data_IF_569047122739
#
_entry.id   IF_569047122739
#
_cell.length_a   1.000
_cell.length_b   1.000
_cell.length_c   1.000
_cell.angle_alpha   90.00
_cell.angle_beta   90.00
_cell.angle_gamma   90.00
#
_symmetry.space_group_name_H-M   'P 1'
#
loop_
_entity.id
_entity.type
_entity.pdbx_description
1 polymer ?
#
# COMPACT_ATOMS: atom_id res chain seq x y z
N UNK A 1 -6.08 -42.69 -4.99
CA UNK A 1 -6.01 -41.88 -4.32
C UNK A 1 -5.29 -42.14 -2.34
N UNK A 2 -5.29 -41.07 -1.96
CA UNK A 2 -5.16 -41.13 -0.50
C UNK A 2 -6.31 -41.74 0.18
N UNK A 3 -6.14 -42.24 1.45
CA UNK A 3 -7.17 -42.15 2.39
C UNK A 3 -6.82 -41.19 3.67
N UNK A 4 -5.81 -40.52 3.66
CA UNK A 4 -5.77 -39.15 4.41
C UNK A 4 -6.66 -37.80 4.04
N UNK A 5 -7.14 -37.28 5.40
CA UNK A 5 -7.87 -35.83 4.61
C UNK A 5 -6.71 -34.53 4.56
N UNK A 6 -6.72 -33.92 3.71
CA UNK A 6 -6.44 -32.87 3.05
C UNK A 6 -6.57 -31.62 2.91
N UNK A 7 -6.41 -30.33 3.87
CA UNK A 7 -6.87 -29.31 3.86
C UNK A 7 -5.51 -28.22 3.37
N UNK A 8 -5.85 -27.76 1.70
CA UNK A 8 -5.08 -26.42 1.28
C UNK A 8 -5.54 -25.07 2.02
N UNK A 9 -4.89 -24.16 2.60
CA UNK A 9 -5.16 -22.81 2.99
C UNK A 9 -3.97 -21.77 1.75
N UNK A 10 -4.38 -21.31 1.14
CA UNK A 10 -4.35 -20.43 -0.27
C UNK A 10 -4.51 -19.06 0.31
N UNK A 11 -3.64 -18.16 1.09
CA UNK A 11 -3.49 -17.10 1.56
C UNK A 11 -3.47 -15.73 0.81
N UNK A 12 -2.99 -16.21 -0.48
CA UNK A 12 -2.88 -15.01 -1.74
C UNK A 12 -4.25 -15.89 -2.78
N UNK A 13 -4.61 -16.01 -3.04
CA UNK A 13 -5.41 -16.73 -3.72
C UNK A 13 -6.01 -16.11 -5.24
N UNK A 14 -5.67 -14.97 -5.16
CA UNK A 14 -5.77 -14.27 -6.32
C UNK A 14 -4.93 -13.96 -7.45
N UNK A 15 -3.86 -14.44 -7.00
CA UNK A 15 -2.13 -14.44 -7.66
C UNK A 15 -2.05 -15.35 -8.16
N UNK A 16 -0.83 -16.74 -7.63
CA UNK A 16 -0.79 -18.08 -8.20
C UNK A 16 -1.74 -19.01 -8.79
N UNK A 17 -2.52 -19.01 -7.94
CA UNK A 17 -3.17 -20.03 -8.14
C UNK A 17 -4.82 -20.13 -9.44
N UNK A 18 -4.50 -18.87 -9.82
CA UNK A 18 -5.70 -18.34 -11.05
C UNK A 18 -4.88 -18.77 -12.47
N UNK A 19 -5.69 -19.62 -12.82
CA UNK A 19 -5.18 -20.00 -14.60
C UNK A 19 -5.45 -18.52 -15.34
N UNK A 20 -4.44 -18.13 -15.82
CA UNK A 20 -3.92 -17.15 -16.44
C UNK A 20 -3.85 -17.76 -18.20
N UNK A 21 -3.67 -18.95 -18.37
CA UNK A 21 -3.72 -19.68 -19.95
C UNK A 21 -5.20 -20.86 -19.91
N UNK A 22 -4.68 -21.67 -20.99
CA UNK A 22 -6.08 -22.47 -21.67
C UNK A 22 -6.75 -23.34 -20.84
N UNK A 23 -7.25 -23.76 -20.57
CA UNK A 23 -7.87 -25.18 -19.73
C UNK A 23 -6.97 -26.52 -20.39
N UNK A 24 -6.73 -26.61 -21.50
CA UNK A 24 -5.80 -27.35 -22.12
C UNK A 24 -4.11 -27.51 -21.69
N UNK A 25 -3.66 -26.36 -21.26
CA UNK A 25 -2.11 -26.54 -20.58
C UNK A 25 -2.57 -25.39 -19.30
N UNK A 26 -3.23 -25.30 -18.07
CA UNK A 26 -3.04 -24.72 -17.36
C UNK A 26 -2.01 -24.07 -16.74
N UNK A 27 -1.78 -23.13 -15.64
CA UNK A 27 -0.31 -22.49 -15.28
C UNK A 27 -0.05 -23.34 -14.17
N UNK A 28 1.28 -23.23 -13.96
CA UNK A 28 2.08 -24.89 -13.60
C UNK A 28 1.68 -24.60 -11.95
N UNK A 29 1.40 -23.35 -11.47
CA UNK A 29 1.27 -23.26 -9.94
C UNK A 29 -0.46 -23.81 -9.80
N UNK A 30 -1.35 -23.27 -11.09
CA UNK A 30 -2.67 -23.97 -10.87
C UNK A 30 -3.31 -25.26 -10.84
N UNK A 31 -2.19 -25.64 -11.88
CA UNK A 31 -2.17 -27.57 -12.14
C UNK A 31 -1.29 -28.19 -11.00
N UNK A 32 -0.76 -27.62 -10.59
CA UNK A 32 -0.27 -28.88 -9.08
C UNK A 32 -1.23 -28.47 -8.10
N UNK A 33 -1.58 -27.31 -7.84
CA UNK A 33 -2.84 -27.21 -6.69
C UNK A 33 -4.15 -28.14 -6.83
N UNK A 34 -4.05 -28.27 -8.21
CA UNK A 34 -5.47 -29.01 -8.62
C UNK A 34 -5.14 -30.55 -8.54
N UNK A 35 -3.62 -30.89 -9.34
CA UNK A 35 -3.67 -32.70 -8.93
C UNK A 35 -3.16 -32.70 -7.81
N UNK A 36 -2.83 -32.01 -6.95
CA UNK A 36 -2.38 -32.14 -5.16
C UNK A 36 -4.20 -32.57 -4.56
N UNK A 37 -4.66 -31.92 -4.66
CA UNK A 37 -6.36 -32.23 -4.59
C UNK A 37 -6.96 -33.46 -5.24
N UNK A 38 -6.38 -33.68 -6.17
CA UNK A 38 -6.93 -35.01 -6.76
C UNK A 38 -6.03 -35.99 -6.36
N UNK A 39 -5.24 -35.94 -5.81
CA UNK A 39 -4.54 -37.24 -4.79
C UNK A 39 -5.32 -37.67 -3.48
N UNK A 40 -5.65 -36.71 -3.15
CA UNK A 40 -7.05 -37.51 -2.05
C UNK A 40 -8.30 -37.44 -2.26
N UNK A 41 -9.17 -38.65 -1.20
CA UNK A 41 -10.22 -38.83 -0.96
C UNK A 41 -11.24 -38.06 -0.25
N UNK A 42 -10.39 -37.41 0.02
CA UNK A 42 -11.13 -36.20 0.94
C UNK A 42 -10.03 -35.11 0.82
N UNK A 43 -10.53 -33.44 0.19
CA UNK A 43 -9.59 -32.46 0.02
C UNK A 43 -10.73 -31.42 0.35
N UNK A 44 -10.34 -30.21 1.13
CA UNK A 44 -10.88 -29.16 1.18
C UNK A 44 -9.65 -27.83 0.36
N UNK A 45 -9.94 -27.31 -0.23
CA UNK A 45 -9.37 -26.08 -0.55
C UNK A 45 -10.13 -24.52 -0.31
N UNK A 46 -9.21 -23.64 0.54
CA UNK A 46 -9.69 -22.68 1.42
C UNK A 46 -8.72 -21.56 0.60
N UNK A 47 -8.95 -20.17 -0.38
CA UNK A 47 -8.81 -19.51 -0.48
C UNK A 47 -9.23 -18.37 -0.01
N UNK A 48 -8.27 -17.70 0.66
CA UNK A 48 -8.06 -16.32 1.02
C UNK A 48 -7.39 -15.04 0.03
N UNK A 49 -8.48 -13.96 0.24
CA UNK A 49 -7.95 -12.96 -0.28
C UNK A 49 -8.11 -12.08 -0.07
N UNK A 50 -7.57 -10.57 0.00
CA UNK A 50 -8.31 -9.01 -0.04
C UNK A 50 -9.23 -8.55 -1.18
N UNK A 51 -8.72 -9.29 -2.68
CA UNK A 51 -8.70 -9.15 -3.69
C UNK A 51 -9.52 -10.22 -4.97
N UNK A 52 -10.78 -10.47 -4.47
CA UNK A 52 -11.29 -11.74 -5.32
C UNK A 52 -11.41 -11.75 -6.60
N UNK A 53 -11.44 -10.37 -7.16
CA UNK A 53 -11.54 -10.07 -8.62
C UNK A 53 -11.51 -10.87 -9.30
N UNK A 54 -10.49 -11.60 -9.43
CA UNK A 54 -10.15 -12.93 -10.68
C UNK A 54 -10.99 -14.36 -9.93
N UNK A 55 -11.06 -14.68 -8.48
CA UNK A 55 -11.36 -15.56 -7.97
C UNK A 55 -13.11 -16.03 -8.65
N UNK A 56 -13.44 -14.92 -8.49
CA UNK A 56 -15.38 -15.05 -9.06
C UNK A 56 -15.65 -15.26 -10.41
N UNK A 57 -14.29 -15.01 -11.46
CA UNK A 57 -14.19 -15.64 -12.80
C UNK A 57 -13.36 -16.38 -12.95
N UNK A 58 -12.97 -17.29 -12.77
CA UNK A 58 -12.77 -18.91 -12.36
C UNK A 58 -13.62 -19.30 -13.37
N UNK A 59 -13.70 -20.35 -14.41
CA UNK A 59 -14.65 -21.36 -14.70
C UNK A 59 -15.09 -22.60 -13.65
N UNK A 60 -16.28 -22.52 -13.40
CA UNK A 60 -17.26 -23.06 -12.64
C UNK A 60 -17.12 -24.54 -12.91
N UNK A 61 -16.78 -24.54 -14.14
CA UNK A 61 -17.12 -25.78 -14.88
C UNK A 61 -16.14 -26.60 -16.00
N UNK A 62 -14.98 -25.99 -15.31
CA UNK A 62 -13.06 -26.43 -15.89
C UNK A 62 -13.07 -27.91 -15.29
N UNK A 63 -12.60 -28.50 -15.99
CA UNK A 63 -12.38 -30.12 -15.36
C UNK A 63 -11.26 -30.57 -16.31
N UNK A 64 -10.51 -31.32 -15.72
CA UNK A 64 -9.39 -32.63 -16.52
C UNK A 64 -9.57 -33.89 -15.80
N UNK A 65 -9.63 -34.98 -16.52
CA UNK A 65 -9.21 -36.04 -15.50
C UNK A 65 -8.02 -36.02 -14.87
N UNK A 66 -7.23 -35.67 -15.21
CA UNK A 66 -5.67 -36.26 -14.79
C UNK A 66 -5.41 -35.06 -13.50
N UNK A 67 -6.29 -33.74 -13.52
CA UNK A 67 -6.09 -32.95 -12.34
C UNK A 67 -7.11 -32.54 -11.38
N UNK A 68 -8.52 -32.47 -12.00
CA UNK A 68 -9.76 -32.60 -11.37
C UNK A 68 -10.13 -31.02 -11.98
N UNK A 69 -11.12 -30.85 -11.16
CA UNK A 69 -11.72 -29.40 -11.20
C UNK A 69 -10.85 -28.07 -11.11
N UNK A 70 -11.08 -26.95 -11.65
CA UNK A 70 -10.51 -25.77 -11.39
C UNK A 70 -11.00 -25.09 -9.90
N UNK A 71 -10.49 -24.23 -9.58
CA UNK A 71 -10.26 -23.65 -8.11
C UNK A 71 -11.98 -22.33 -7.98
N UNK A 72 -12.54 -22.58 -8.75
CA UNK A 72 -14.14 -22.00 -8.24
C UNK A 72 -14.41 -21.98 -6.95
N UNK A 73 -14.83 -20.64 -6.14
CA UNK A 73 -15.57 -21.59 -4.86
C UNK A 73 -16.67 -21.46 -4.90
N UNK A 74 -16.81 -22.91 -5.60
CA UNK A 74 -18.35 -23.48 -5.21
C UNK A 74 -19.10 -23.31 -4.40
N UNK A 75 -18.31 -23.62 -3.30
CA UNK A 75 -19.13 -24.04 -1.66
C UNK A 75 -19.43 -22.81 -1.10
N UNK A 76 -18.59 -21.88 -1.09
CA UNK A 76 -19.03 -20.98 -0.03
C UNK A 76 -17.84 -19.43 -0.58
N UNK A 77 -18.46 -18.31 -0.49
CA UNK A 77 -17.59 -16.98 -0.38
C UNK A 77 -17.88 -16.29 1.00
N UNK A 78 -16.94 -16.30 2.13
CA UNK A 78 -17.80 -15.31 3.50
C UNK A 78 -16.61 -14.09 3.62
N UNK A 79 -17.31 -13.04 3.38
CA UNK A 79 -16.72 -11.87 3.26
C UNK A 79 -16.65 -11.09 5.02
N UNK A 80 -15.30 -11.27 5.12
CA UNK A 80 -15.00 -10.87 6.56
C UNK A 80 -15.24 -9.70 6.88
N UNK A 81 -15.94 -8.73 7.79
CA UNK A 81 -16.51 -7.99 8.36
C UNK A 81 -14.89 -6.81 9.10
N UNK A 82 -14.58 -6.12 8.02
CA UNK A 82 -13.48 -5.20 9.20
C UNK A 82 -13.92 -4.62 10.28
N UNK A 83 -13.20 -4.58 11.48
CA UNK A 83 -13.58 -3.64 12.57
C UNK A 83 -13.49 -2.46 12.38
N UNK A 84 -14.28 -1.69 13.45
CA UNK A 84 -13.92 -0.12 13.31
C UNK A 84 -13.18 0.24 13.93
N UNK A 85 -11.70 -0.02 14.39
CA UNK A 85 -10.45 0.20 14.04
C UNK A 85 -9.18 -0.32 12.84
N UNK A 86 -10.22 -0.78 11.97
CA UNK A 86 -9.29 -0.90 10.87
C UNK A 86 -9.47 0.60 9.93
N UNK A 87 -8.02 0.91 9.32
CA UNK A 87 -8.11 2.08 8.73
C UNK A 87 -8.20 1.64 7.12
N UNK A 88 -9.44 1.15 6.61
CA UNK A 88 -10.03 1.40 5.56
C UNK A 88 -10.10 1.88 4.41
N UNK A 89 -10.37 1.50 3.08
CA UNK A 89 -10.45 2.75 1.87
C UNK A 89 -11.33 3.33 2.14
N UNK A 90 -12.69 3.37 2.55
CA UNK A 90 -13.92 4.32 2.53
C UNK A 90 -13.18 4.91 3.52
N UNK A 91 -12.47 5.10 4.73
CA UNK A 91 -12.17 6.15 5.83
C UNK A 91 -10.58 6.82 5.13
N UNK A 92 -10.43 6.84 3.83
CA UNK A 92 -9.38 7.32 3.49
C UNK A 92 -9.45 8.61 2.31
N UNK A 93 -11.21 8.01 1.70
CA UNK A 93 -11.82 8.87 0.65
C UNK A 93 -12.95 9.49 1.30
N UNK A 94 -13.47 9.32 2.44
CA UNK A 94 -14.81 9.81 3.27
C UNK A 94 -14.23 11.42 3.48
N UNK A 95 -15.42 12.36 3.02
CA UNK A 95 -14.99 13.53 2.71
C UNK A 95 -14.31 14.09 4.09
N UNK A 96 -14.59 14.15 5.41
CA UNK A 96 -13.48 14.36 6.55
C UNK A 96 -11.55 13.97 6.23
N UNK A 97 -11.71 12.89 5.25
CA UNK A 97 -9.89 12.68 5.36
C UNK A 97 -9.89 12.25 3.80
N UNK A 98 -10.23 13.47 2.63
CA UNK A 98 -10.12 14.09 1.62
C UNK A 98 -8.79 14.99 1.92
N UNK A 99 -9.15 15.75 3.56
CA UNK A 99 -7.46 16.51 3.59
C UNK A 99 -6.32 15.90 3.74
N UNK A 100 -6.59 14.34 3.80
CA UNK A 100 -5.34 13.98 4.32
C UNK A 100 -4.61 13.11 2.84
N UNK A 101 -5.50 13.58 1.53
CA UNK A 101 -4.83 13.17 0.57
C UNK A 101 -3.98 14.88 -0.08
N UNK A 102 -3.03 14.78 -0.42
CA UNK A 102 -2.03 15.98 -1.16
C UNK A 102 -2.21 15.62 -2.62
N UNK A 103 -2.94 16.39 -2.97
CA UNK A 103 -2.65 16.20 -5.13
C UNK A 103 -1.38 16.53 -5.63
N UNK A 104 -0.38 15.75 -5.92
CA UNK A 104 0.70 15.55 -6.85
C UNK A 104 0.01 16.46 -8.15
N UNK A 105 0.83 17.25 -8.97
CA UNK A 105 0.71 17.51 -10.34
C UNK A 105 0.97 16.40 -11.44
N UNK A 106 0.10 16.36 -12.60
CA UNK A 106 0.47 15.32 -13.25
C UNK A 106 1.88 15.74 -14.04
N UNK A 107 2.20 17.14 -13.94
CA UNK A 107 3.66 17.67 -14.64
C UNK A 107 4.63 17.43 -13.65
N UNK A 108 4.68 17.03 -12.62
CA UNK A 108 5.47 17.01 -12.18
C UNK A 108 7.22 16.50 -12.31
N UNK A 109 8.18 16.58 -12.04
CA UNK A 109 9.13 16.48 -12.55
C UNK A 109 9.71 15.43 -12.65
N UNK A 110 8.47 14.13 -12.26
CA UNK A 110 8.98 12.51 -12.48
C UNK A 110 7.58 12.66 -13.39
N UNK A 111 7.54 12.37 -14.16
CA UNK A 111 6.37 12.10 -15.27
C UNK A 111 5.71 10.90 -14.66
N UNK A 112 4.26 10.30 -14.85
CA UNK A 112 4.32 9.13 -14.44
C UNK A 112 4.69 8.41 -16.07
N UNK A 113 4.50 8.78 -16.52
CA UNK A 113 5.18 7.65 -18.16
C UNK A 113 6.56 8.23 -18.44
N UNK A 114 7.78 7.18 -18.00
CA UNK A 114 8.97 7.26 -18.29
C UNK A 114 9.38 6.21 -18.90
N UNK A 115 10.74 6.27 -19.40
CA UNK A 115 11.75 4.81 -19.50
C UNK A 115 12.43 4.78 -18.48
N UNK A 116 13.01 3.46 -18.79
CA UNK A 116 14.02 2.90 -17.59
C UNK A 116 15.15 3.81 -17.64
N UNK A 117 15.81 4.18 -18.34
CA UNK A 117 16.95 5.87 -18.22
C UNK A 117 16.93 7.09 -18.16
N UNK A 118 15.82 7.24 -17.50
CA UNK A 118 15.38 8.12 -16.86
C UNK A 118 16.03 9.17 -15.83
N UNK A 119 16.43 10.26 -16.06
CA UNK A 119 17.40 10.80 -15.28
C UNK A 119 16.87 11.77 -14.23
N UNK A 120 16.53 11.65 -13.00
CA UNK A 120 15.97 12.22 -11.62
C UNK A 120 17.19 13.33 -11.54
N UNK A 121 16.93 14.76 -11.50
CA UNK A 121 17.56 15.68 -11.38
C UNK A 121 17.89 16.55 -10.23
N UNK A 122 16.20 16.38 -9.25
CA UNK A 122 15.95 17.13 -8.60
C UNK A 122 14.53 16.31 -8.00
N UNK A 123 14.29 16.35 -6.75
CA UNK A 123 13.04 15.97 -5.84
C UNK A 123 12.23 16.68 -5.87
N UNK A 124 11.06 16.10 -6.58
CA UNK A 124 9.84 17.04 -6.82
C UNK A 124 9.81 17.61 -5.00
N UNK A 125 8.50 18.90 -5.26
CA UNK A 125 8.17 19.56 -4.16
C UNK A 125 7.77 18.81 -3.33
N UNK A 126 6.93 18.51 -3.99
CA UNK A 126 5.52 17.25 -3.00
C UNK A 126 6.84 16.08 -2.30
N UNK A 127 7.43 15.54 -3.03
CA UNK A 127 7.86 14.92 -2.33
C UNK A 127 9.05 15.12 -1.13
N UNK A 128 9.44 16.30 -1.20
CA UNK A 128 10.43 17.36 0.16
C UNK A 128 9.24 17.58 0.98
N UNK A 129 7.54 18.13 0.47
CA UNK A 129 6.61 17.87 1.73
C UNK A 129 6.53 16.75 2.34
N UNK A 130 6.15 15.55 1.50
CA UNK A 130 6.06 14.41 2.24
C UNK A 130 7.34 14.08 3.27
N UNK A 131 7.83 14.31 3.14
CA UNK A 131 9.37 13.80 3.76
C UNK A 131 9.36 14.46 5.09
N UNK A 132 9.16 15.75 4.59
CA UNK A 132 9.01 16.77 6.05
C UNK A 132 7.54 16.98 6.90
N UNK A 133 6.55 15.80 6.42
CA UNK A 133 5.22 15.57 6.75
C UNK A 133 5.47 13.92 7.68
N UNK A 134 6.42 13.50 7.13
CA UNK A 134 7.10 12.24 8.04
C UNK A 134 8.02 12.46 9.37
N UNK A 135 9.25 13.30 8.92
CA UNK A 135 9.61 13.59 10.04
C UNK A 135 8.60 14.92 11.25
N UNK A 136 7.57 15.18 11.02
CA UNK A 136 6.37 15.81 11.82
C UNK A 136 5.66 14.65 12.82
N UNK A 137 5.42 13.65 12.06
CA UNK A 137 4.53 12.57 12.16
C UNK A 137 5.59 11.87 12.83
N UNK A 138 6.52 11.61 12.65
CA UNK A 138 7.67 10.79 13.79
C UNK A 138 7.43 11.75 15.16
N UNK A 139 7.90 12.93 15.61
CA UNK A 139 7.81 13.77 16.67
C UNK A 139 6.43 13.74 17.47
N UNK A 140 5.40 14.03 16.48
CA UNK A 140 4.02 13.68 17.26
C UNK A 140 3.67 12.56 18.05
N UNK A 141 4.00 11.33 16.92
CA UNK A 141 3.83 9.95 17.53
C UNK A 141 4.41 9.79 19.04
N UNK A 142 6.05 10.35 19.47
CA UNK A 142 6.67 10.43 19.64
C UNK A 142 6.17 10.64 21.56
N UNK A 143 5.59 12.03 21.29
CA UNK A 143 4.98 12.85 22.08
C UNK A 143 4.04 12.42 22.55
N UNK A 144 3.25 11.40 22.20
CA UNK A 144 2.07 10.87 22.01
C UNK A 144 2.40 9.43 22.77
N UNK A 145 3.61 9.17 23.19
CA UNK A 145 3.95 8.00 23.93
C UNK A 145 4.53 7.08 23.02
N UNK A 146 4.55 6.73 21.68
CA UNK A 146 4.80 5.76 20.57
C UNK A 146 6.22 5.70 20.27
N UNK A 147 6.91 6.27 21.14
CA UNK A 147 8.74 6.16 20.78
C UNK A 147 9.16 4.66 21.05
N UNK A 148 8.53 3.92 21.22
CA UNK A 148 8.87 2.80 21.03
C UNK A 148 8.46 1.79 19.72
N UNK A 149 7.81 2.65 18.72
CA UNK A 149 7.12 1.79 17.68
C UNK A 149 7.80 1.91 16.48
N UNK A 150 7.63 1.51 15.32
CA UNK A 150 8.12 1.58 14.14
C UNK A 150 7.37 2.85 13.41
N UNK A 151 7.84 3.65 12.57
CA UNK A 151 7.46 4.75 11.82
C UNK A 151 8.09 4.20 10.13
N UNK A 152 7.12 4.86 9.43
CA UNK A 152 7.62 4.08 7.92
C UNK A 152 6.73 5.24 7.39
N UNK A 153 7.45 5.39 5.93
CA UNK A 153 7.08 6.15 4.96
C UNK A 153 7.28 5.56 3.84
N UNK A 154 6.40 5.57 2.62
CA UNK A 154 6.48 4.38 1.56
C UNK A 154 6.58 5.59 0.08
N UNK A 155 7.67 5.55 -0.61
CA UNK A 155 8.29 6.28 -1.93
C UNK A 155 7.96 5.42 -2.92
N UNK A 156 6.99 5.23 -3.57
CA UNK A 156 6.71 4.36 -4.88
C UNK A 156 6.22 5.30 -6.17
N UNK A 157 7.70 6.08 -6.76
CA UNK A 157 7.24 7.23 -7.52
C UNK A 157 7.53 6.44 -9.51
N UNK A 158 7.99 5.00 -9.31
CA UNK A 158 8.11 4.72 -10.69
C UNK A 158 8.53 3.09 -10.75
N UNK A 159 8.14 2.12 -11.36
CA UNK A 159 7.75 1.25 -12.05
C UNK A 159 9.78 0.48 -11.95
N UNK A 160 10.31 1.09 -12.32
CA UNK A 160 11.89 1.31 -12.63
C UNK A 160 13.07 1.39 -11.31
N UNK A 161 13.95 0.08 -11.12
CA UNK A 161 14.59 0.29 -9.94
C UNK A 161 15.79 1.17 -10.02
N UNK A 162 16.09 1.37 -11.22
CA UNK A 162 17.29 2.60 -10.96
C UNK A 162 16.79 3.50 -11.43
N UNK A 163 15.74 4.04 -11.37
CA UNK A 163 14.94 5.87 -11.28
C UNK A 163 14.44 5.79 -9.55
N UNK A 164 14.63 4.16 -8.77
CA UNK A 164 14.43 4.45 -7.33
C UNK A 164 15.45 4.63 -6.95
N UNK A 165 16.83 3.96 -6.94
CA UNK A 165 18.00 4.17 -6.68
C UNK A 165 18.10 5.74 -6.65
N UNK A 166 18.17 6.45 -7.77
CA UNK A 166 18.61 8.27 -8.32
C UNK A 166 17.54 8.75 -6.89
N UNK A 167 16.46 8.60 -6.34
CA UNK A 167 15.73 8.96 -5.99
C UNK A 167 16.37 8.51 -4.22
N UNK A 168 16.49 8.07 -3.87
CA UNK A 168 16.91 6.94 -2.53
C UNK A 168 18.13 7.76 -2.54
N UNK A 169 19.28 8.23 -3.40
CA UNK A 169 20.34 9.01 -3.06
C UNK A 169 19.64 10.02 -2.86
N UNK A 170 19.09 10.90 -3.52
CA UNK A 170 18.49 12.38 -3.54
C UNK A 170 17.79 12.75 -2.13
N UNK A 171 17.00 11.42 -1.42
CA UNK A 171 16.03 11.80 -0.61
C UNK A 171 17.04 11.41 1.04
N UNK A 172 17.96 10.23 0.68
CA UNK A 172 18.76 10.46 1.33
C UNK A 172 19.88 12.30 1.80
N UNK A 173 20.49 12.23 1.03
CA UNK A 173 20.94 13.71 1.02
C UNK A 173 20.16 14.89 1.42
N UNK A 174 18.69 15.01 1.07
CA UNK A 174 17.93 15.87 1.39
C UNK A 174 17.55 15.56 3.37
N UNK A 175 17.18 14.72 3.45
CA UNK A 175 16.64 14.26 4.90
C UNK A 175 18.37 14.44 5.67
N UNK A 176 19.08 13.91 5.18
CA UNK A 176 20.65 14.67 6.00
C UNK A 176 20.74 16.20 6.10
N UNK A 177 20.30 16.91 4.94
CA UNK A 177 20.61 17.75 5.33
C UNK A 177 19.70 18.65 6.19
N UNK A 178 18.43 18.52 6.31
CA UNK A 178 17.45 18.95 6.83
C UNK A 178 17.53 18.75 8.34
N UNK A 179 17.83 17.55 8.39
CA UNK A 179 18.33 17.41 9.97
C UNK A 179 19.37 17.62 10.84
N UNK A 180 20.48 17.94 10.00
CA UNK A 180 21.19 18.73 10.41
C UNK A 180 21.38 20.13 10.54
N UNK A 181 20.41 20.73 10.03
CA UNK A 181 19.72 22.09 9.79
C UNK A 181 18.80 22.19 11.20
N UNK A 182 18.38 21.69 11.71
CA UNK A 182 17.50 21.52 12.54
C UNK A 182 18.34 21.24 13.87
N UNK A 183 19.21 20.17 14.00
CA UNK A 183 20.06 20.22 15.43
C UNK A 183 21.02 21.55 15.51
N UNK A 184 21.28 22.18 14.46
CA UNK A 184 21.87 23.35 14.44
C UNK A 184 21.54 24.51 14.97
N UNK A 185 20.69 24.45 14.26
CA UNK A 185 19.61 26.05 14.93
C UNK A 185 17.97 25.85 15.82
N UNK A 186 17.84 24.67 15.87
CA UNK A 186 16.23 24.23 16.17
C UNK A 186 16.53 24.32 17.88
N UNK A 187 17.40 24.59 18.69
CA UNK A 187 17.56 24.76 20.19
C UNK A 187 18.03 26.66 20.26
N UNK A 188 17.82 27.06 18.90
CA UNK A 188 17.78 28.59 19.24
C UNK A 188 16.18 28.69 20.10
N UNK A 189 16.06 30.36 20.34
CA UNK A 189 14.70 30.58 20.48
C UNK A 189 14.19 30.91 18.97
N UNK A 190 12.82 30.44 19.26
CA UNK A 190 11.63 30.39 17.36
C UNK A 190 12.02 31.02 16.70
N UNK A 191 11.93 32.37 16.96
CA UNK A 191 12.01 33.62 15.97
C UNK A 191 13.75 33.39 15.49
N UNK A 192 14.86 33.31 16.56
CA UNK A 192 15.93 33.01 15.74
C UNK A 192 16.64 31.71 14.86
N UNK A 193 15.76 30.98 15.44
CA UNK A 193 15.83 29.53 14.75
C UNK A 193 14.97 29.25 13.27
N UNK A 194 14.05 30.18 13.33
CA UNK A 194 13.34 30.32 11.68
C UNK A 194 14.06 31.72 10.93
N UNK A 195 14.75 32.69 11.30
CA UNK A 195 15.26 33.11 10.64
C UNK A 195 16.62 32.65 10.45
N UNK A 196 17.62 32.17 10.36
CA UNK A 196 18.82 31.56 10.79
C UNK A 196 18.89 29.96 9.41
N UNK A 197 17.23 29.25 9.68
CA UNK A 197 17.39 28.47 8.71
C UNK A 197 16.09 28.48 7.88
N UNK A 198 16.24 28.39 6.40
CA UNK A 198 15.09 28.29 5.87
C UNK A 198 14.44 27.23 6.17
N UNK A 199 14.84 26.03 6.26
CA UNK A 199 14.77 24.52 6.10
C UNK A 199 13.81 24.22 7.60
N UNK A 200 13.76 24.75 8.75
CA UNK A 200 13.10 25.15 9.62
C UNK A 200 11.84 25.84 9.07
N UNK A 201 12.06 27.08 8.61
CA UNK A 201 10.81 28.09 7.96
C UNK A 201 10.05 26.82 7.46
N UNK A 202 10.41 26.10 6.25
CA UNK A 202 9.96 25.72 5.23
C UNK A 202 9.41 24.02 6.11
N UNK A 203 9.62 23.98 6.75
CA UNK A 203 9.33 22.66 8.01
C UNK A 203 7.43 23.02 9.14
N UNK A 204 7.95 24.28 8.97
CA UNK A 204 7.48 25.27 10.30
C UNK A 204 5.37 25.21 9.29
N UNK A 205 6.00 26.10 8.04
CA UNK A 205 5.39 26.25 6.96
C UNK A 205 4.42 24.53 6.92
N UNK A 206 4.95 23.16 6.39
CA UNK A 206 4.40 22.17 6.30
C UNK A 206 3.44 22.40 7.66
N UNK A 207 3.70 21.94 8.80
CA UNK A 207 3.02 21.99 10.42
C UNK A 207 2.41 23.00 10.07
N UNK A 208 1.84 24.12 10.32
CA UNK A 208 0.46 25.38 9.80
C UNK A 208 -0.44 24.33 8.85
N UNK A 209 0.46 24.26 7.67
CA UNK A 209 -0.84 23.96 6.97
C UNK A 209 -1.52 22.46 6.74
N UNK A 210 -0.79 21.72 7.39
CA UNK A 210 -1.20 20.10 8.02
C UNK A 210 -1.53 19.62 9.00
N UNK A 211 -1.17 20.03 10.32
CA UNK A 211 -1.05 20.07 11.26
C UNK A 211 -1.53 21.23 12.52
N UNK A 212 -1.81 22.07 11.80
CA UNK A 212 -2.70 23.18 12.71
C UNK A 212 -4.04 23.17 13.26
N UNK A 213 -4.61 21.69 13.57
CA UNK A 213 -5.80 21.07 14.35
C UNK A 213 -4.60 20.62 15.88
N UNK A 214 -3.87 19.84 15.51
CA UNK A 214 -3.25 19.14 16.78
C UNK A 214 -2.47 19.61 18.09
N UNK A 215 -2.86 18.50 19.31
CA UNK A 215 -2.39 19.10 20.14
C UNK A 215 -1.24 19.80 20.71
N UNK A 216 -0.01 19.96 19.85
CA UNK A 216 1.06 20.18 20.24
C UNK A 216 1.49 21.32 19.39
N UNK A 217 2.07 22.62 19.90
CA UNK A 217 2.60 23.65 19.34
C UNK A 217 3.81 23.20 18.29
N UNK A 218 4.12 24.16 17.26
CA UNK A 218 5.28 23.69 16.71
C UNK A 218 6.70 24.22 17.48
N UNK A 219 7.35 24.52 18.54
CA UNK A 219 8.11 24.74 19.55
C UNK A 219 8.07 23.36 20.35
N UNK A 220 6.90 22.65 20.81
CA UNK A 220 6.92 21.18 21.11
C UNK A 220 7.68 20.60 20.14
N UNK A 221 6.93 20.44 19.22
CA UNK A 221 7.47 19.18 17.37
C UNK A 221 8.85 19.73 17.41
N UNK A 222 9.07 21.30 17.15
CA UNK A 222 10.42 21.36 16.61
C UNK A 222 11.68 20.87 18.13
N UNK A 223 11.44 20.80 19.30
CA UNK A 223 11.96 20.63 19.93
C UNK A 223 12.38 18.99 20.18
N UNK A 224 11.25 18.26 20.55
CA UNK A 224 11.18 16.56 19.84
C UNK A 224 12.20 16.06 18.75
N UNK A 225 12.15 17.07 17.92
CA UNK A 225 12.50 16.72 16.64
C UNK A 225 14.31 16.93 16.81
N UNK A 226 14.67 17.93 17.10
CA UNK A 226 15.92 18.11 17.97
C UNK A 226 16.47 16.87 18.84
N UNK A 227 15.54 16.91 19.85
CA UNK A 227 16.08 15.87 21.04
C UNK A 227 16.27 14.57 20.52
N UNK A 228 15.15 13.47 19.06
CA UNK A 228 15.33 12.39 18.90
C UNK A 228 16.69 12.14 17.97
N UNK A 229 17.32 13.70 17.33
CA UNK A 229 18.10 13.44 16.43
C UNK A 229 19.19 13.87 16.96
N UNK A 230 19.11 13.99 18.81
CA UNK A 230 21.07 14.56 18.99
C UNK A 230 21.12 13.73 19.92
N UNK A 231 20.68 12.49 20.36
CA UNK A 231 21.02 11.31 21.54
C UNK A 231 22.10 10.80 21.02
N UNK A 232 23.42 11.00 20.71
CA UNK A 232 24.75 10.61 20.61
C UNK A 232 25.35 10.63 21.94
N UNK A 233 26.38 9.80 22.26
CA UNK A 233 27.35 10.23 23.25
C UNK A 233 28.53 10.77 22.66
N UNK A 234 28.80 11.97 22.76
CA UNK A 234 29.60 12.90 22.32
C UNK A 234 28.46 13.50 21.23
N UNK A 235 29.32 14.81 20.50
CA UNK A 235 28.74 16.10 19.79
C UNK A 235 28.39 15.11 18.41
N UNK A 236 28.21 14.09 18.12
CA UNK A 236 27.77 13.24 16.71
C UNK A 236 26.15 13.49 16.78
N UNK A 237 26.15 13.78 15.74
CA UNK A 237 24.62 13.77 15.13
C UNK A 237 23.97 12.69 15.16
N UNK A 238 23.25 11.93 15.30
CA UNK A 238 21.73 10.82 14.94
C UNK A 238 21.27 11.01 14.37
N UNK A 239 21.47 10.52 12.95
CA UNK A 239 20.05 10.57 11.76
C UNK A 239 19.34 9.13 12.11
N UNK A 240 18.28 9.25 12.74
CA UNK A 240 17.74 8.10 13.56
C UNK A 240 16.38 7.61 12.18
N UNK A 241 16.58 8.15 10.74
CA UNK A 241 15.65 8.05 9.97
C UNK A 241 17.09 7.51 8.64
N UNK A 242 16.33 6.01 8.81
CA UNK A 242 16.98 5.67 7.67
C UNK A 242 16.23 5.02 6.37
N UNK A 243 17.03 5.56 4.87
CA UNK A 243 16.08 5.67 3.53
C UNK A 243 16.82 4.31 2.94
N UNK A 244 16.02 3.36 2.68
CA UNK A 244 16.18 1.92 1.64
C UNK A 244 15.40 2.20 0.63
N UNK A 245 16.18 1.70 -0.14
CA UNK A 245 15.87 0.91 -1.58
C UNK A 245 15.61 -0.29 -0.84
N UNK A 246 14.02 -0.87 -1.48
CA UNK A 246 14.19 -2.30 -1.48
C UNK A 246 13.65 -2.90 -3.13
N UNK A 247 14.67 -3.80 -3.40
CA UNK A 247 14.05 -4.16 -4.92
C UNK A 247 14.41 -5.75 -4.97
N UNK A 248 13.61 -6.29 -6.23
CA UNK A 248 13.76 -7.47 -6.25
C UNK A 248 15.64 -8.25 -6.15
N UNK A 249 16.51 -7.64 -5.84
CA UNK A 249 18.01 -8.19 -5.77
C UNK A 249 18.39 -7.45 -5.02
N UNK A 250 17.71 -6.77 -3.88
CA UNK A 250 18.39 -5.96 -2.73
C UNK A 250 18.34 -6.58 -1.81
N UNK A 251 20.15 -6.55 -1.12
CA UNK A 251 21.03 -7.64 -0.13
C UNK A 251 20.21 -7.24 1.35
N UNK A 252 19.48 -5.79 1.23
CA UNK A 252 19.38 -5.01 2.59
C UNK A 252 17.52 -5.67 2.44
N UNK A 253 17.34 -6.58 3.85
CA UNK A 253 15.91 -7.30 4.14
C UNK A 253 15.41 -5.90 5.06
N UNK A 254 14.73 -5.38 5.32
CA UNK A 254 13.58 -4.50 6.40
C UNK A 254 13.68 -5.35 7.50
N UNK A 255 14.29 -5.60 8.24
CA UNK A 255 14.09 -6.16 9.57
C UNK A 255 13.55 -5.00 10.97
N UNK A 256 12.42 -5.71 11.39
CA UNK A 256 11.55 -4.96 12.33
C UNK A 256 11.34 -5.75 13.99
N UNK A 257 12.30 -6.87 13.62
CA UNK A 257 12.01 -7.90 14.57
C UNK A 257 12.88 -7.03 15.67
N UNK A 258 14.02 -6.04 16.18
CA UNK A 258 15.09 -5.78 16.79
C UNK A 258 14.72 -4.44 17.62
N UNK A 259 14.45 -3.19 16.81
CA UNK A 259 14.47 -2.16 17.33
C UNK A 259 13.17 -1.05 16.58
N UNK A 260 12.47 -0.45 17.74
CA UNK A 260 11.74 0.90 17.01
C UNK A 260 12.93 1.44 15.60
N UNK A 261 12.23 1.41 14.69
CA UNK A 261 12.62 2.11 13.60
C UNK A 261 11.86 3.19 13.02
N UNK A 262 12.60 4.54 12.52
CA UNK A 262 12.24 5.39 11.57
C UNK A 262 12.48 4.74 10.36
N UNK A 263 12.13 4.93 8.71
CA UNK A 263 12.48 4.29 7.86
C UNK A 263 11.54 4.83 6.80
N UNK A 264 12.52 5.40 5.70
CA UNK A 264 11.34 5.82 4.14
C UNK A 264 12.46 4.85 3.72
N UNK A 265 11.02 4.05 3.27
CA UNK A 265 10.94 2.76 1.95
C UNK A 265 10.78 3.16 0.76
N UNK A 266 11.88 3.41 -0.03
CA UNK A 266 11.58 3.90 -1.56
C UNK A 266 11.53 2.52 -2.69
N UNK A 267 10.55 1.92 -3.04
CA UNK A 267 10.57 0.64 -4.34
C UNK A 267 9.37 0.41 -4.89
N UNK A 268 9.55 -0.39 -5.72
CA UNK A 268 8.28 -0.99 -6.71
C UNK A 268 7.70 -1.98 -6.51
N UNK A 269 7.86 -2.87 -7.65
CA UNK A 269 6.80 -4.42 -7.28
C UNK A 269 7.47 -5.63 -6.33
N UNK A 270 8.10 -5.19 -6.04
CA UNK A 270 9.18 -5.71 -4.90
C UNK A 270 8.32 -5.82 -3.36
N UNK A 271 7.73 -4.59 -3.38
CA UNK A 271 6.81 -4.22 -2.05
C UNK A 271 5.60 -4.63 -2.39
N UNK A 272 5.19 -5.69 -3.51
CA UNK A 272 3.69 -5.67 -3.51
C UNK A 272 3.40 -6.85 -3.29
N UNK A 273 3.67 -7.98 -2.62
CA UNK A 273 3.45 -8.98 -2.00
C UNK A 273 3.84 -9.05 -0.53
N UNK A 274 3.60 -9.64 0.50
CA UNK A 274 4.13 -9.97 1.91
C UNK A 274 5.00 -9.06 2.74
N UNK A 275 5.24 -8.17 2.20
CA UNK A 275 5.85 -6.74 2.96
C UNK A 275 4.73 -6.29 3.83
N UNK A 276 5.01 -6.20 5.20
CA UNK A 276 4.32 -5.32 5.77
C UNK A 276 4.93 -4.12 6.47
N UNK A 277 4.69 -2.87 6.14
CA UNK A 277 5.02 -1.36 6.61
C UNK A 277 4.76 -1.04 7.80
N UNK A 278 5.24 -1.46 8.88
CA UNK A 278 4.53 -1.58 10.28
C UNK A 278 4.78 0.30 10.42
N UNK A 279 3.87 0.74 11.05
CA UNK A 279 3.71 2.55 11.77
C UNK A 279 3.99 3.29 9.94
N UNK A 280 3.17 2.89 9.39
CA UNK A 280 3.16 3.63 8.07
C UNK A 280 2.07 4.92 8.03
N UNK A 281 3.09 5.58 7.80
CA UNK A 281 2.09 7.13 8.09
C UNK A 281 1.99 8.11 6.90
N UNK A 282 2.90 7.84 6.16
CA UNK A 282 3.07 8.58 4.86
C UNK A 282 3.51 7.83 3.26
N UNK A 283 3.01 8.28 2.60
CA UNK A 283 2.55 7.17 1.50
C UNK A 283 2.67 8.34 0.06
N UNK A 284 3.40 8.48 -0.58
CA UNK A 284 4.17 8.98 -1.89
C UNK A 284 3.90 7.57 -3.10
N UNK A 285 3.04 8.42 -3.90
CA UNK A 285 2.45 7.17 -4.93
C UNK A 285 2.27 7.86 -6.08
N UNK A 286 3.25 7.49 -7.07
CA UNK A 286 2.86 7.83 -8.78
C UNK A 286 2.62 6.95 -9.42
N UNK A 287 2.80 5.33 -9.19
CA UNK A 287 2.44 4.46 -10.01
C UNK A 287 0.93 4.63 -10.92
N UNK A 288 1.50 3.85 -12.25
CA UNK A 288 0.40 4.11 -13.08
C UNK A 288 0.01 2.61 -12.66
N UNK A 289 -1.04 2.35 -12.61
CA UNK A 289 -1.51 0.63 -13.23
C UNK A 289 -3.17 0.95 -13.68
N UNK A 290 -3.43 0.13 -14.45
CA UNK A 290 -5.27 0.31 -14.58
C UNK A 290 -6.09 -0.72 -14.57
N UNK A 291 -5.44 -1.71 -13.49
CA UNK A 291 -5.90 -3.02 -13.18
C UNK A 291 -6.40 -2.69 -11.13
N UNK A 292 -7.32 -3.39 -11.34
CA UNK A 292 -7.97 -2.95 -9.60
C UNK A 292 -7.58 -3.94 -9.01
N UNK A 293 -6.62 -4.90 -8.90
CA UNK A 293 -6.22 -5.70 -8.18
C UNK A 293 -5.05 -4.96 -8.02
N UNK A 294 -4.34 -4.96 -9.05
CA UNK A 294 -3.05 -4.28 -8.60
C UNK A 294 -3.19 -3.06 -8.00
N UNK A 295 -4.37 -1.91 -8.03
CA UNK A 295 -3.71 -1.16 -7.53
C UNK A 295 -4.99 -0.98 -5.91
N UNK A 296 -5.43 -1.94 -5.74
CA UNK A 296 -5.68 -2.20 -4.55
C UNK A 296 -4.47 -3.17 -3.39
N UNK A 297 -3.74 -3.35 -4.34
CA UNK A 297 -2.55 -4.84 -3.14
C UNK A 297 -1.75 -3.76 -3.25
N UNK A 298 -1.58 -2.54 -3.89
CA UNK A 298 -0.67 -1.47 -3.92
C UNK A 298 -1.06 -0.12 -2.47
N UNK A 299 -2.06 -0.24 -2.63
CA UNK A 299 -2.98 1.03 -0.96
C UNK A 299 -2.32 0.11 -0.08
N UNK A 300 -1.14 0.08 0.25
CA UNK A 300 -0.27 -0.17 1.41
C UNK A 300 -1.12 0.99 2.79
N UNK A 301 -1.46 2.03 2.55
CA UNK A 301 -2.48 2.92 3.32
C UNK A 301 -2.93 2.29 4.49
N UNK A 302 -3.61 0.92 3.73
CA UNK A 302 -5.12 0.50 4.55
C UNK A 302 -4.37 -0.19 5.46
N UNK A 303 -4.76 -0.58 6.40
CA UNK A 303 -4.16 -1.18 7.67
C UNK A 303 -4.92 -0.71 8.81
N UNK A 304 -4.64 -1.39 10.06
CA UNK A 304 -4.38 -0.84 11.68
C UNK A 304 -3.46 0.30 11.66
N UNK A 305 -4.30 1.67 12.46
CA UNK A 305 -3.32 2.77 12.79
C UNK A 305 -3.43 3.21 13.92
N UNK A 306 -4.03 2.96 15.24
CA UNK A 306 -4.62 2.78 16.22
C UNK A 306 -3.58 4.21 16.68
N UNK A 307 -4.37 5.09 17.19
CA UNK A 307 -3.81 6.32 17.69
C UNK A 307 -2.78 7.46 16.91
N UNK A 308 -2.73 6.89 15.27
CA UNK A 308 -1.82 8.29 14.55
C UNK A 308 -2.82 8.08 13.33
N UNK A 309 -3.66 7.66 13.12
CA UNK A 309 -4.88 7.77 12.24
C UNK A 309 -4.84 9.21 11.12
N UNK A 310 -5.07 10.27 12.51
CA UNK A 310 -5.10 11.49 11.84
C UNK A 310 -3.71 12.26 11.16
N UNK A 311 -2.44 11.44 11.85
CA UNK A 311 -1.27 11.92 11.09
C UNK A 311 -0.93 11.18 9.46
N UNK A 312 -1.86 10.10 9.34
CA UNK A 312 -1.66 9.77 7.46
C UNK A 312 -1.93 10.26 6.78
N UNK A 313 -1.10 10.65 5.53
CA UNK A 313 -1.06 11.20 4.36
C UNK A 313 -0.65 10.71 3.22
N UNK A 314 -1.31 10.97 2.34
CA UNK A 314 -0.83 10.30 1.09
C UNK A 314 -1.39 11.43 0.22
N UNK A 315 0.59 11.28 -1.01
CA UNK A 315 0.29 11.88 -1.66
C UNK A 315 0.45 11.19 -3.19
N UNK A 316 -0.63 11.55 -3.66
CA UNK A 316 -0.64 11.23 -5.37
C UNK A 316 -1.66 11.80 -6.28
N UNK A 317 -1.69 11.84 -7.59
CA UNK A 317 -2.40 12.39 -8.84
C UNK A 317 -3.88 12.61 -8.39
N UNK A 318 -4.52 13.47 -8.62
CA UNK A 318 -6.13 13.62 -8.80
C UNK A 318 -6.59 12.31 -9.14
N UNK A 319 -6.09 12.30 -10.41
CA UNK A 319 -7.14 10.75 -11.19
C UNK A 319 -6.70 9.38 -10.71
N UNK A 320 -5.36 9.70 -10.18
CA UNK A 320 -5.22 8.65 -8.59
C UNK A 320 -6.26 8.09 -7.79
N UNK A 321 -6.76 9.26 -7.66
CA UNK A 321 -7.89 9.13 -6.17
C UNK A 321 -8.95 9.28 -6.44
N UNK A 322 -9.70 9.61 -7.74
CA UNK A 322 -10.76 8.73 -8.40
C UNK A 322 -10.98 7.86 -9.00
N UNK A 323 -9.62 6.62 -9.72
CA UNK A 323 -9.50 5.85 -9.58
C UNK A 323 -9.26 4.82 -8.41
N UNK A 324 -8.97 5.49 -6.94
CA UNK A 324 -9.40 4.71 -6.13
C UNK A 324 -10.38 4.54 -6.12
N UNK A 325 -11.08 5.68 -5.64
CA UNK A 325 -12.82 5.95 -5.07
C UNK A 325 -13.68 4.82 -6.12
N UNK A 326 -13.41 5.07 -7.27
CA UNK A 326 -14.48 3.77 -8.43
C UNK A 326 -13.95 2.30 -7.88
N UNK A 327 -12.79 2.18 -7.61
CA UNK A 327 -12.61 0.69 -7.18
C UNK A 327 -12.88 0.19 -6.19
N UNK A 328 -13.05 1.31 -4.94
CA UNK A 328 -13.68 0.75 -3.93
C UNK A 328 -15.01 0.92 -3.66
N UNK A 329 -15.91 1.72 -4.38
CA UNK A 329 -17.37 1.36 -4.50
C UNK A 329 -17.54 0.29 -5.26
N UNK A 330 -16.97 -0.41 -6.09
CA UNK A 330 -16.91 -1.58 -6.74
C UNK A 330 -17.04 -2.69 -6.16
N UNK A 331 -15.51 -2.57 -5.08
CA UNK A 331 -15.73 -3.36 -3.89
C UNK A 331 -16.57 -4.03 -3.17
N UNK A 332 -16.90 -2.55 -2.29
CA UNK A 332 -18.23 -2.54 -1.56
C UNK A 332 -19.30 -3.17 -2.09
N UNK A 333 -19.97 -2.99 -3.13
CA UNK A 333 -21.29 -3.69 -4.04
C UNK A 333 -20.68 -5.52 -4.09
N UNK A 334 -19.39 -5.57 -4.10
CA UNK A 334 -19.10 -6.95 -4.89
C UNK A 334 -19.13 -7.79 -3.22
N UNK A 335 -18.98 -7.09 -2.32
CA UNK A 335 -19.04 -7.24 -0.79
C UNK A 335 -20.26 -7.53 -0.45
N UNK A 336 -21.45 -6.60 -0.93
CA UNK A 336 -22.34 -6.67 -0.09
C UNK A 336 -23.69 -7.80 -1.09
N UNK A 337 -22.97 -8.18 -2.41
CA UNK A 337 -23.60 -9.42 -3.06
C UNK A 337 -23.04 -10.40 -2.02
N UNK A 338 -21.55 -10.89 -1.71
CA UNK A 338 -21.48 -11.75 -1.02
C UNK A 338 -22.37 -11.70 0.74
N UNK A 339 -22.16 -10.68 1.06
CA UNK A 339 -22.75 -10.80 2.26
C UNK A 339 -24.76 -11.48 2.09
N UNK A 340 -25.21 -10.52 1.00
CA UNK A 340 -26.54 -11.33 0.59
C UNK A 340 -26.97 -12.18 -0.04
N UNK A 341 -25.85 -13.25 -0.85
CA UNK A 341 -25.46 -14.66 -1.03
C UNK A 341 -25.84 -15.33 0.12
N UNK A 342 -24.68 -15.18 1.40
CA UNK A 342 -25.00 -15.74 2.51
C UNK A 342 -25.79 -15.74 3.58
N UNK A 343 -26.29 -14.87 3.61
CA UNK A 343 -28.07 -14.86 4.46
C UNK A 343 -28.60 -15.59 3.93
N UNK A 344 -28.52 -15.76 2.00
CA UNK A 344 -29.69 -16.03 2.11
C UNK A 344 -29.48 -17.73 1.48
N UNK A 345 -28.49 -18.44 2.45
CA UNK A 345 -27.62 -19.82 2.20
C UNK A 345 -27.85 -20.39 1.08
N UNK A 346 -27.30 -19.81 -0.38
CA UNK A 346 -26.83 -19.52 -1.10
C UNK A 346 -25.61 -19.85 -1.86
N UNK A 347 -25.15 -20.95 -2.65
CA UNK A 347 -23.90 -21.12 -3.03
C UNK A 347 -23.48 -20.08 -4.34
N UNK A 348 -22.23 -19.97 -4.39
CA UNK A 348 -21.95 -19.05 -5.84
C UNK A 348 -22.53 -19.41 -7.07
N UNK A 349 -22.36 -20.71 -7.00
CA UNK A 349 -23.37 -21.55 -8.39
C UNK A 349 -24.78 -21.20 -8.92
N UNK A 350 -25.73 -21.12 -7.26
CA UNK A 350 -26.66 -20.72 -7.50
C UNK A 350 -27.10 -18.52 -7.55
N UNK A 351 -26.24 -17.93 -6.73
CA UNK A 351 -26.45 -16.64 -6.98
C UNK A 351 -26.01 -16.18 -8.28
N UNK A 352 -24.92 -16.46 -8.87
CA UNK A 352 -24.44 -15.56 -9.95
C UNK A 352 -24.11 -14.50 -9.51
N UNK A 353 -22.62 -14.43 -9.66
CA UNK A 353 -21.69 -12.82 -9.12
C UNK A 353 -21.11 -12.01 -10.47
N UNK A 354 -21.65 -10.71 -10.15
CA UNK A 354 -21.16 -9.85 -11.03
C UNK A 354 -20.50 -8.42 -10.70
N UNK A 355 -19.57 -8.26 -11.49
CA UNK A 355 -18.86 -6.94 -10.82
C UNK A 355 -19.24 -5.42 -11.99
N UNK A 356 -19.89 -4.54 -11.87
CA UNK A 356 -19.81 -3.47 -12.28
C UNK A 356 -18.48 -2.83 -13.49
N UNK A 357 -18.76 -2.76 -14.47
CA UNK A 357 -17.67 -2.39 -15.10
C UNK A 357 -17.45 -0.80 -15.55
N UNK A 358 -17.15 -0.23 -15.16
CA UNK A 358 -17.41 1.36 -16.03
C UNK A 358 -16.75 1.67 -17.59
N UNK A 359 -17.56 1.90 -18.35
CA UNK A 359 -16.88 1.86 -19.83
C UNK A 359 -16.65 3.06 -19.91
N UNK A 360 -16.64 4.08 -19.31
CA UNK A 360 -15.50 5.21 -19.17
C UNK A 360 -14.44 5.48 -18.48
N UNK A 361 -14.05 4.61 -17.42
CA UNK A 361 -12.91 4.32 -17.16
C UNK A 361 -11.82 3.22 -17.86
N UNK A 362 -10.48 4.27 -18.14
CA UNK A 362 -9.71 3.41 -18.61
C UNK A 362 -9.06 2.14 -17.67
N UNK A 363 -9.65 1.98 -16.27
CA UNK A 363 -9.48 0.39 -15.62
C UNK A 363 -10.20 -0.48 -15.77
N UNK A 364 -9.84 -1.69 -15.22
CA UNK A 364 -10.15 -3.03 -15.80
C UNK A 364 -9.91 -4.12 -14.32
N UNK A 365 -10.82 -4.72 -14.03
CA UNK A 365 -11.20 -5.38 -12.73
C UNK A 365 -10.36 -6.57 -12.62
N UNK A 366 -9.10 -6.74 -13.86
CA UNK A 366 -8.25 -7.53 -13.76
C UNK A 366 -7.45 -7.63 -14.96
N UNK A 367 -6.64 -8.95 -15.02
CA UNK A 367 -5.82 -8.67 -16.50
C UNK A 367 -7.03 -9.88 -17.27
N UNK A 368 -7.23 -9.14 -19.10
CA UNK A 368 -7.81 -9.68 -19.59
C UNK A 368 -7.93 -11.17 -19.56
N UNK A 369 -6.69 -12.25 -19.51
CA UNK A 369 -6.32 -13.32 -19.09
C UNK A 369 -6.91 -14.00 -18.19
N UNK A 370 -7.51 -13.44 -17.18
CA UNK A 370 -8.33 -13.96 -16.04
C UNK A 370 -9.76 -13.62 -15.95
N UNK A 371 -10.29 -12.74 -16.98
CA UNK A 371 -11.77 -12.66 -17.76
C UNK A 371 -12.17 -13.32 -18.63
N UNK A 372 -11.56 -14.44 -19.18
CA UNK A 372 -12.09 -14.93 -20.43
C UNK A 372 -13.39 -15.47 -20.37
N UNK A 373 -13.26 -16.32 -19.22
CA UNK A 373 -15.08 -16.90 -18.70
C UNK A 373 -16.20 -16.00 -18.18
N UNK A 374 -15.98 -15.03 -18.28
CA UNK A 374 -16.39 -13.91 -17.87
C UNK A 374 -18.01 -13.23 -19.47
N UNK A 375 -19.33 -13.18 -18.84
CA UNK A 375 -19.82 -12.94 -19.74
C UNK A 375 -20.57 -11.05 -19.53
N UNK A 376 -20.85 -10.00 -20.67
CA UNK A 376 -20.78 -8.73 -20.43
C UNK A 376 -22.42 -9.40 -20.14
N UNK A 377 -22.87 -8.52 -19.13
CA UNK A 377 -24.56 -8.08 -18.98
C UNK A 377 -24.78 -6.62 -19.42
N UNK A 378 -25.91 -6.51 -20.17
CA UNK A 378 -26.65 -4.95 -20.25
C UNK A 378 -27.27 -5.15 -19.16
N UNK A 379 -27.29 -3.95 -17.97
CA UNK A 379 -28.07 -3.66 -17.40
C UNK A 379 -28.94 -2.95 -18.33
#
# INVERSE_FOLDING_TARGET
>A
MSKHSLLVIDDEADYGSINTKNEEDPTSINKKIRHILSLFSKSAYVAYTATPYANVFIDHRAYKEDIGSDLFPKDFIYALNSPSNYFGAKRVFEEKMRRNVSYISENEIIPLNHKIDFKVKVLPEKMMEAVQVFIINIAVRNLRGYRNTHNSMLIHSSRFTDVHKQIEKYVNEYVYNLIVKIVDYGKLPLDGAEIQSEEIRQLKEVYNKKFNLLEFTWDIILKEICDYSSTGSGNEIKININVVGVYSKSEKELNYLDKATNVIVIGGASLSRGYTLEGLSVSYFLRNTIFYDTLMQMGRWFGYRSGYEDLCRIYMTEKKADEFEEILNVTEDLMFDFKLMSEKGMTPGDFGLAIEENPDSALQITAKNKLKNARALKK
#
